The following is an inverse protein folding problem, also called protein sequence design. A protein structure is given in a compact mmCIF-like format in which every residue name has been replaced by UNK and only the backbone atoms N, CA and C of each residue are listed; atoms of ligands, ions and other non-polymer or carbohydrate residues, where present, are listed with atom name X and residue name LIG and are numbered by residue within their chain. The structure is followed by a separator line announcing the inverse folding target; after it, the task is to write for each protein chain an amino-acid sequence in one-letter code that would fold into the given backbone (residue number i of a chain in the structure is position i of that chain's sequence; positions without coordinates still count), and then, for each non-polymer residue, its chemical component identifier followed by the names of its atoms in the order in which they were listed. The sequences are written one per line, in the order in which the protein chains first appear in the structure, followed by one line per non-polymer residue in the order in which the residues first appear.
data_IF_676184185301
#
_entry.id   IF_676184185301
#
_cell.length_a   1.000
_cell.length_b   1.000
_cell.length_c   1.000
_cell.angle_alpha   90.00
_cell.angle_beta   90.00
_cell.angle_gamma   90.00
#
_symmetry.space_group_name_H-M   'P 1'
#
loop_
_entity.id
_entity.type
_entity.pdbx_description
1 polymer ?
#
# COMPACT_ATOMS: atom_id res chain seq x y z
N UNK A 1 -3.64 -22.10 44.98
CA UNK A 1 -4.78 -22.04 43.88
C UNK A 1 -3.51 -21.59 42.43
N UNK A 2 -3.00 -22.43 41.33
CA UNK A 2 -2.16 -22.34 40.50
C UNK A 2 -2.93 -22.03 39.40
N UNK A 3 -2.67 -20.55 38.81
CA UNK A 3 -3.11 -20.36 37.65
C UNK A 3 -2.61 -21.07 36.66
N UNK A 4 -3.24 -22.01 36.30
CA UNK A 4 -2.85 -22.74 34.68
C UNK A 4 -2.29 -22.14 33.88
N UNK A 5 -1.25 -21.88 33.21
CA UNK A 5 -0.20 -20.78 31.60
C UNK A 5 -1.14 -22.39 31.18
N UNK A 6 -2.15 -22.11 30.47
CA UNK A 6 -3.01 -22.62 29.13
C UNK A 6 -1.79 -22.17 28.23
N UNK A 7 -0.65 -22.14 27.38
CA UNK A 7 -0.25 -22.23 26.55
C UNK A 7 -1.33 -21.69 25.06
N UNK A 8 -1.18 -21.01 24.47
CA UNK A 8 -2.25 -20.31 23.47
C UNK A 8 -1.51 -21.15 22.61
N UNK A 9 -2.33 -22.41 21.94
CA UNK A 9 -1.96 -23.41 20.64
C UNK A 9 -2.08 -21.97 19.52
N UNK A 10 -0.91 -21.74 18.96
CA UNK A 10 -0.96 -20.93 17.49
C UNK A 10 -1.12 -22.14 16.93
N UNK A 11 -1.65 -22.17 15.44
CA UNK A 11 -1.09 -22.67 14.40
C UNK A 11 -0.84 -22.13 12.79
N UNK A 12 0.09 -22.11 12.36
CA UNK A 12 0.38 -21.37 11.16
C UNK A 12 -0.34 -22.08 9.87
N UNK A 13 -0.73 -21.27 9.25
CA UNK A 13 -1.60 -21.52 7.74
C UNK A 13 -0.66 -21.34 6.71
N UNK A 14 0.19 -19.66 6.90
CA UNK A 14 0.41 -19.22 5.81
C UNK A 14 1.96 -18.55 6.06
N UNK A 15 2.76 -18.64 5.60
CA UNK A 15 4.34 -18.24 5.81
C UNK A 15 4.61 -17.14 4.39
N UNK A 16 5.39 -16.51 4.94
CA UNK A 16 5.97 -14.99 3.72
C UNK A 16 7.42 -14.95 4.60
N UNK A 17 8.05 -15.79 4.05
CA UNK A 17 9.96 -15.35 4.87
C UNK A 17 11.06 -15.18 4.19
N UNK A 18 10.64 -14.51 2.43
CA UNK A 18 11.01 -14.47 1.44
C UNK A 18 11.24 -12.50 0.84
N UNK A 19 10.85 -11.90 2.19
CA UNK A 19 11.20 -10.52 1.91
C UNK A 19 11.62 -9.82 1.56
N UNK A 20 11.93 -8.64 1.27
CA UNK A 20 13.23 -7.50 0.89
C UNK A 20 13.35 -6.66 1.55
N UNK A 21 11.83 -6.62 2.89
CA UNK A 21 11.93 -5.90 3.73
C UNK A 21 12.52 -6.65 4.94
N UNK A 22 13.13 -7.55 4.85
CA UNK A 22 14.28 -8.02 5.94
C UNK A 22 13.51 -8.49 7.44
N UNK A 23 11.92 -8.43 7.46
CA UNK A 23 10.58 -9.08 7.88
C UNK A 23 10.00 -10.80 7.34
N UNK A 24 9.94 -11.39 8.52
CA UNK A 24 9.00 -12.53 8.40
C UNK A 24 7.72 -12.16 8.81
N UNK A 25 6.67 -12.86 7.73
CA UNK A 25 5.89 -12.72 7.98
C UNK A 25 4.39 -14.04 7.79
N UNK A 26 3.17 -13.87 8.63
CA UNK A 26 3.12 -15.62 9.01
C UNK A 26 1.24 -15.15 8.75
N UNK A 27 0.75 -16.00 8.63
CA UNK A 27 -0.98 -16.46 8.39
C UNK A 27 -0.99 -17.19 9.97
N UNK A 28 -1.33 -16.54 10.78
CA UNK A 28 -1.60 -17.65 11.92
C UNK A 28 -3.04 -18.05 12.48
N UNK A 29 -3.71 -18.94 12.80
CA UNK A 29 -4.63 -19.30 13.85
C UNK A 29 -4.99 -19.23 15.34
N UNK A 30 -4.96 -18.63 15.96
CA UNK A 30 -5.48 -18.17 17.53
C UNK A 30 -7.16 -18.48 17.98
N UNK A 31 -7.21 -19.25 18.72
CA UNK A 31 -8.24 -19.44 19.50
C UNK A 31 -9.58 -19.51 18.11
N UNK A 32 -9.52 -20.00 17.17
CA UNK A 32 -10.06 -19.87 16.11
C UNK A 32 -9.94 -18.09 15.04
N UNK A 33 -9.50 -17.56 15.15
CA UNK A 33 -9.43 -16.26 14.91
C UNK A 33 -8.28 -15.95 13.88
N UNK A 34 -8.38 -15.66 12.68
CA UNK A 34 -7.13 -15.63 11.74
C UNK A 34 -6.62 -14.48 11.88
N UNK A 35 -5.32 -14.26 11.74
CA UNK A 35 -4.63 -13.34 12.32
C UNK A 35 -3.36 -13.18 11.22
N UNK A 36 -2.59 -11.95 10.53
CA UNK A 36 -1.90 -11.96 9.89
C UNK A 36 -0.22 -11.19 11.34
N UNK A 37 0.72 -11.66 10.51
CA UNK A 37 1.77 -11.46 12.23
C UNK A 37 2.77 -11.22 11.57
N UNK A 38 3.31 -9.68 11.44
CA UNK A 38 4.96 -9.21 10.50
C UNK A 38 5.62 -9.20 11.81
N UNK A 39 6.56 -9.82 11.91
CA UNK A 39 8.33 -9.91 12.49
C UNK A 39 9.83 -9.59 12.41
N UNK A 40 10.40 -9.23 12.86
CA UNK A 40 11.37 -8.23 13.01
C UNK A 40 12.60 -8.27 13.54
N UNK A 41 13.37 -8.94 13.46
CA UNK A 41 14.94 -8.84 14.31
C UNK A 41 15.60 -8.37 13.99
N UNK A 42 16.04 -7.53 12.63
CA UNK A 42 17.55 -6.73 12.28
C UNK A 42 16.70 -5.24 12.84
N UNK A 43 17.72 -4.90 12.67
CA UNK A 43 17.76 -3.09 13.38
C UNK A 43 16.30 -2.36 12.10
N UNK A 44 16.90 -2.51 10.52
CA UNK A 44 16.55 -1.77 9.86
C UNK A 44 14.87 -2.02 9.51
N UNK A 45 14.81 -3.25 9.83
CA UNK A 45 13.36 -3.83 9.54
C UNK A 45 12.57 -3.34 10.81
N UNK A 46 13.09 -3.35 12.33
CA UNK A 46 12.62 -2.75 13.50
C UNK A 46 12.17 -1.64 13.19
N UNK A 47 13.07 -0.76 12.52
CA UNK A 47 12.67 0.59 12.61
C UNK A 47 11.89 0.42 11.53
N UNK A 48 11.30 -0.02 10.45
CA UNK A 48 9.88 0.26 9.72
C UNK A 48 8.88 0.05 10.38
N UNK A 49 9.01 -1.46 11.46
CA UNK A 49 8.10 -1.89 12.08
C UNK A 49 7.28 -0.67 12.96
N UNK A 50 8.40 0.05 13.36
CA UNK A 50 7.90 0.76 14.52
C UNK A 50 7.55 2.64 13.56
N UNK A 51 7.83 3.15 12.65
CA UNK A 51 7.22 3.66 11.89
C UNK A 51 5.35 3.20 11.32
N UNK A 52 5.22 1.92 11.03
CA UNK A 52 3.81 1.37 11.25
C UNK A 52 3.04 1.53 12.27
N UNK A 53 3.53 1.05 13.65
CA UNK A 53 3.04 1.53 14.84
C UNK A 53 2.96 3.29 14.91
N UNK A 54 3.65 4.13 14.29
CA UNK A 54 3.58 5.51 14.70
C UNK A 54 2.07 5.94 13.79
N UNK A 55 2.38 4.96 12.19
CA UNK A 55 0.83 5.46 12.04
C UNK A 55 -0.41 5.04 12.39
N UNK A 56 -0.13 3.63 12.48
CA UNK A 56 -1.67 3.37 12.51
C UNK A 56 -1.96 4.17 14.13
N UNK A 57 -1.18 4.71 15.25
CA UNK A 57 -1.66 5.46 16.01
C UNK A 57 -2.72 6.54 15.67
N UNK A 58 -2.19 7.01 14.72
CA UNK A 58 -2.82 9.37 14.09
C UNK A 58 -4.00 8.22 12.85
N UNK A 59 -3.39 7.46 12.19
CA UNK A 59 -4.49 7.28 10.97
C UNK A 59 -5.49 6.11 11.43
N UNK A 60 -6.43 6.18 11.12
CA UNK A 60 -7.39 5.37 11.11
C UNK A 60 -8.69 5.31 10.01
N UNK A 61 -8.61 4.44 8.75
CA UNK A 61 -9.44 4.42 7.77
C UNK A 61 -10.28 2.79 7.36
N UNK A 62 -11.63 3.11 6.88
CA UNK A 62 -12.23 1.71 6.29
C UNK A 62 -11.43 0.79 5.63
N UNK A 63 -9.97 1.32 4.91
CA UNK A 63 -9.62 0.54 4.02
C UNK A 63 -8.50 0.54 4.38
N UNK A 64 -8.09 0.83 5.55
CA UNK A 64 -6.31 0.53 5.40
C UNK A 64 -6.79 -0.92 6.85
N UNK A 65 -6.32 -2.01 6.90
CA UNK A 65 -6.01 -2.67 7.80
C UNK A 65 -5.34 -2.58 9.39
N UNK A 66 -6.05 -2.25 9.99
CA UNK A 66 -5.93 -1.59 11.40
C UNK A 66 -4.86 -2.76 12.08
N UNK A 67 -4.01 -2.03 12.89
CA UNK A 67 -2.89 -2.94 13.71
C UNK A 67 -4.02 -3.34 15.15
N UNK A 68 -3.70 -4.20 15.51
CA UNK A 68 -4.17 -5.00 16.46
C UNK A 68 -3.24 -5.00 17.93
N UNK A 69 -2.60 -5.42 17.38
CA UNK A 69 -1.29 -5.71 18.55
C UNK A 69 0.19 -5.38 18.09
N UNK A 70 0.95 -4.96 19.24
CA UNK A 70 2.48 -4.95 19.27
C UNK A 70 3.19 -5.52 20.39
N UNK A 71 4.12 -6.21 19.80
CA UNK A 71 4.43 -7.16 20.12
C UNK A 71 5.85 -7.11 20.67
N UNK A 72 6.61 -6.81 21.72
CA UNK A 72 8.01 -6.58 21.78
C UNK A 72 8.28 -8.25 22.18
N UNK A 73 9.17 -8.67 21.04
CA UNK A 73 9.99 -10.08 21.11
C UNK A 73 11.82 -10.04 22.10
N UNK A 74 12.25 -11.25 22.71
CA UNK A 74 13.46 -11.26 23.32
C UNK A 74 14.54 -10.57 21.92
N UNK A 75 14.21 -10.56 20.93
CA UNK A 75 15.04 -10.18 19.27
C UNK A 75 14.87 -9.31 18.74
N UNK A 76 13.44 -8.74 19.12
CA UNK A 76 12.55 -7.93 17.92
C UNK A 76 11.54 -7.04 18.41
N UNK A 77 10.64 -6.81 17.25
CA UNK A 77 9.40 -6.25 17.41
C UNK A 77 8.40 -7.72 16.27
N UNK A 78 7.28 -7.43 16.65
CA UNK A 78 6.14 -8.34 16.14
C UNK A 78 5.07 -7.15 15.88
N UNK A 79 4.17 -7.11 14.96
CA UNK A 79 3.06 -6.96 14.48
C UNK A 79 1.70 -7.54 14.46
N UNK A 80 0.40 -7.15 15.00
CA UNK A 80 -0.21 -8.40 14.79
C UNK A 80 -1.93 -7.33 13.77
N UNK A 81 -2.20 -8.05 12.72
CA UNK A 81 -3.35 -7.61 12.28
C UNK A 81 -4.00 -8.47 11.94
N UNK A 82 -5.49 -8.27 11.76
CA UNK A 82 -6.76 -8.99 11.01
C UNK A 82 -6.48 -9.69 10.16
N UNK A 83 -6.19 -11.11 9.85
CA UNK A 83 -6.54 -11.45 8.26
C UNK A 83 -7.50 -11.38 7.68
N UNK A 84 -7.40 -10.58 6.16
CA UNK A 84 -8.38 -9.89 5.81
C UNK A 84 -8.52 -10.93 4.54
N UNK A 85 -9.73 -11.12 4.01
CA UNK A 85 -10.14 -12.30 2.67
C UNK A 85 -9.90 -11.34 1.77
N UNK A 86 -9.40 -11.46 0.18
CA UNK A 86 -8.68 -11.45 -0.87
C UNK A 86 -7.44 -11.75 -1.14
N UNK A 87 -6.81 -11.26 -1.89
CA UNK A 87 -5.82 -11.47 -3.19
C UNK A 87 -5.10 -10.08 -2.75
N UNK A 88 -3.69 -10.41 -2.75
CA UNK A 88 -2.47 -8.88 -3.08
C UNK A 88 -2.49 -8.90 -4.57
N UNK A 89 -3.05 -7.91 -5.06
CA UNK A 89 -2.97 -7.50 -6.56
C UNK A 89 -1.46 -7.73 -7.06
N UNK A 90 -0.54 -7.89 -6.66
CA UNK A 90 0.58 -8.25 -6.92
C UNK A 90 1.55 -8.50 -5.72
N UNK A 91 1.71 -10.04 -6.01
CA UNK A 91 2.55 -10.64 -5.06
C UNK A 91 3.50 -12.09 -5.55
N UNK A 92 4.24 -12.50 -5.01
CA UNK A 92 5.15 -13.65 -5.20
C UNK A 92 3.73 -15.09 -5.37
N UNK A 93 4.35 -15.90 -5.99
CA UNK A 93 5.72 -16.05 -6.48
C UNK A 93 6.39 -15.84 -8.10
N UNK A 94 5.53 -14.85 -8.65
CA UNK A 94 5.85 -14.08 -10.06
C UNK A 94 6.53 -12.33 -9.89
N UNK A 95 7.05 -11.88 -9.92
CA UNK A 95 7.39 -10.81 -9.49
C UNK A 95 8.15 -9.88 -11.09
N UNK A 96 7.95 -9.00 -11.26
CA UNK A 96 8.08 -7.89 -12.32
C UNK A 96 6.55 -8.06 -13.57
N UNK A 97 6.98 -7.49 -14.80
CA UNK A 97 5.92 -7.51 -16.05
C UNK A 97 4.83 -8.38 -16.25
N UNK A 98 5.62 -9.68 -16.06
CA UNK A 98 5.03 -10.95 -16.52
C UNK A 98 3.58 -11.64 -15.47
N UNK A 99 4.29 -11.22 -14.03
CA UNK A 99 2.94 -11.33 -13.04
C UNK A 99 2.00 -10.65 -13.60
N UNK A 100 2.09 -9.30 -13.67
CA UNK A 100 0.62 -8.31 -14.12
C UNK A 100 -0.04 -8.64 -15.51
N UNK A 101 1.04 -9.31 -16.15
CA UNK A 101 0.21 -9.96 -17.71
C UNK A 101 -0.52 -11.57 -17.69
N UNK A 102 -0.29 -12.11 -16.16
CA UNK A 102 -0.35 -12.89 -16.17
C UNK A 102 -2.28 -13.40 -16.11
N UNK A 103 -3.36 -13.76 -17.06
CA UNK A 103 -4.23 -13.40 -17.03
C UNK A 103 -5.07 -13.95 -15.96
N UNK A 104 -4.86 -15.68 -15.38
CA UNK A 104 -4.92 -15.75 -14.02
C UNK A 104 -4.77 -15.29 -13.08
N UNK A 105 -3.85 -14.22 -12.98
CA UNK A 105 -3.30 -13.05 -11.68
C UNK A 105 -4.14 -12.34 -10.85
N UNK A 106 -4.18 -11.96 -9.96
CA UNK A 106 -5.65 -11.00 -9.08
C UNK A 106 -5.17 -10.00 -9.56
N UNK A 107 -4.08 -9.41 -10.07
CA UNK A 107 -4.37 -7.98 -10.72
C UNK A 107 -4.77 -7.62 -12.16
N UNK A 108 -4.57 -8.89 -13.20
CA UNK A 108 -5.07 -8.82 -14.45
C UNK A 108 -6.90 -9.72 -14.16
N UNK A 109 -7.17 -9.98 -13.47
CA UNK A 109 -8.72 -10.17 -12.92
C UNK A 109 -9.74 -9.10 -12.46
N UNK A 110 -8.87 -8.37 -11.31
CA UNK A 110 -9.03 -6.78 -11.32
C UNK A 110 -9.30 -6.04 -12.54
N UNK A 111 -8.44 -6.22 -12.79
CA UNK A 111 -8.26 -5.06 -14.13
C UNK A 111 -9.95 -5.23 -14.91
N UNK A 112 -10.03 -6.84 -14.96
CA UNK A 112 -11.17 -7.06 -15.86
C UNK A 112 -12.71 -6.88 -15.05
N UNK A 113 -12.64 -6.47 -14.06
CA UNK A 113 -14.09 -6.28 -13.48
C UNK A 113 -14.21 -4.87 -13.67
N UNK A 114 -16.04 -5.00 -13.89
CA UNK A 114 -16.63 -3.49 -14.52
C UNK A 114 -15.87 -2.32 -14.00
N UNK A 115 -15.74 -1.11 -15.31
CA UNK A 115 -15.03 -0.13 -14.66
C UNK A 115 -15.40 0.60 -13.43
N UNK A 116 -17.10 0.62 -13.57
CA UNK A 116 -17.24 1.13 -11.79
C UNK A 116 -16.62 0.68 -10.44
N UNK A 117 -16.35 -0.33 -10.67
CA UNK A 117 -15.77 -0.98 -9.73
C UNK A 117 -14.58 -0.82 -9.27
N UNK A 118 -13.38 -0.55 -10.36
CA UNK A 118 -12.38 -0.43 -10.38
C UNK A 118 -12.20 0.87 -9.87
N UNK A 119 -13.03 1.56 -10.55
CA UNK A 119 -12.67 3.24 -10.20
C UNK A 119 -13.26 3.50 -8.57
N UNK A 120 -14.44 2.60 -8.21
CA UNK A 120 -14.66 2.95 -6.29
C UNK A 120 -13.54 2.08 -5.88
N UNK A 121 -13.03 1.13 -6.24
CA UNK A 121 -11.65 0.75 -5.32
C UNK A 121 -10.93 1.36 -5.41
N UNK A 122 -10.44 2.07 -6.36
CA UNK A 122 -9.09 3.07 -6.43
C UNK A 122 -9.58 4.78 -5.35
N UNK A 123 -11.21 4.64 -5.56
CA UNK A 123 -11.36 5.74 -4.54
C UNK A 123 -11.41 5.82 -3.26
N UNK A 124 -11.45 4.27 -2.95
CA UNK A 124 -11.00 3.69 -1.70
C UNK A 124 -9.47 4.09 -1.44
N UNK A 125 -8.45 4.08 -1.80
CA UNK A 125 -7.04 4.02 -1.65
C UNK A 125 -6.77 5.62 -1.67
N UNK A 126 -7.84 6.44 -2.42
CA UNK A 126 -7.44 7.87 -2.27
C UNK A 126 -7.99 8.55 -1.37
N UNK A 127 -9.18 7.87 -0.53
CA UNK A 127 -9.55 8.27 0.47
C UNK A 127 -8.78 8.01 1.71
N UNK A 128 -7.86 6.83 1.56
CA UNK A 128 -6.98 6.13 3.07
C UNK A 128 -6.39 7.33 2.93
N UNK A 129 -5.31 7.77 1.75
CA UNK A 129 -4.39 8.54 1.18
C UNK A 129 -4.80 10.36 1.93
N UNK A 130 -6.16 10.01 1.83
CA UNK A 130 -6.12 11.57 2.30
C UNK A 130 -6.34 11.94 4.06
N UNK A 131 -6.75 10.52 4.26
CA UNK A 131 -6.64 10.15 6.24
C UNK A 131 -4.90 10.60 6.26
N UNK A 132 -4.31 9.74 5.85
CA UNK A 132 -3.10 9.83 6.00
C UNK A 132 -1.57 11.05 5.56
N UNK A 133 -2.47 11.89 4.70
CA UNK A 133 -1.96 13.35 4.85
C UNK A 133 -2.67 13.89 5.33
N UNK A 134 -3.62 13.76 6.02
CA UNK A 134 -4.52 14.96 6.91
C UNK A 134 -3.76 14.58 8.50
N UNK A 135 -3.19 13.48 8.56
CA UNK A 135 -2.58 13.12 9.65
C UNK A 135 -0.90 13.72 9.70
N UNK A 136 -0.80 14.12 8.95
CA UNK A 136 0.51 14.74 8.32
C UNK A 136 1.55 13.90 7.90
N UNK A 137 1.42 12.60 7.67
CA UNK A 137 2.16 11.72 6.54
C UNK A 137 2.04 11.90 5.18
N UNK A 138 3.35 10.85 4.70
CA UNK A 138 3.96 11.10 3.17
C UNK A 138 4.02 9.33 3.08
N UNK A 139 3.05 9.02 1.75
CA UNK A 139 3.47 7.75 1.64
C UNK A 139 4.86 7.61 1.07
N UNK A 140 5.36 6.47 1.34
CA UNK A 140 6.67 5.92 0.85
C UNK A 140 6.79 4.19 0.53
N UNK A 141 7.37 3.93 -0.55
CA UNK A 141 6.53 2.33 -1.21
C UNK A 141 5.60 1.99 -1.20
N UNK A 142 4.32 2.98 -1.93
CA UNK A 142 3.15 2.87 -2.23
C UNK A 142 2.95 2.37 -3.49
N UNK A 143 2.49 0.73 -3.56
CA UNK A 143 2.54 0.51 -5.22
C UNK A 143 1.22 -0.57 -4.67
N UNK A 144 1.45 -1.74 -6.43
CA UNK A 144 0.35 -2.67 -5.93
C UNK A 144 0.56 -4.01 -5.19
N UNK A 145 1.41 -4.51 -4.80
CA UNK A 145 1.72 -4.91 -3.80
C UNK A 145 1.29 -4.68 -2.65
N UNK A 146 0.80 -3.49 -2.16
CA UNK A 146 0.16 -2.72 -0.74
C UNK A 146 -1.39 -2.97 -0.83
N UNK A 147 -2.16 -3.51 -2.19
CA UNK A 147 -3.32 -3.51 -2.43
C UNK A 147 -4.16 -5.00 -1.85
N UNK A 148 -4.76 -5.33 -1.37
CA UNK A 148 -4.90 -6.53 -1.28
C UNK A 148 -6.94 -6.51 -1.88
N UNK A 149 -7.48 -6.79 -2.35
CA UNK A 149 -8.77 -6.57 -3.29
C UNK A 149 -9.23 -8.14 -3.03
N UNK A 150 -10.73 -8.28 -1.95
CA UNK A 150 -11.33 -9.10 -2.08
C UNK A 150 -12.92 -9.54 -3.07
N UNK A 151 -12.51 -10.65 -4.15
CA UNK A 151 -12.99 -10.57 -5.04
C UNK A 151 -14.84 -11.39 -5.00
N UNK A 152 -14.40 -11.52 -3.44
CA UNK A 152 -15.86 -12.03 -3.21
C UNK A 152 -16.80 -10.86 -2.22
N UNK A 153 -16.55 -10.39 -1.81
CA UNK A 153 -17.29 -9.29 -1.39
C UNK A 153 -16.29 -7.66 -1.48
N UNK A 154 -16.64 -7.35 -3.05
CA UNK A 154 -15.84 -6.51 -3.71
C UNK A 154 -15.62 -5.24 -2.63
N UNK A 155 -14.11 -5.22 -2.08
CA UNK A 155 -13.18 -4.33 -1.17
C UNK A 155 -11.76 -4.13 -1.34
N UNK A 156 -11.77 -3.06 -1.40
CA UNK A 156 -9.88 -3.11 -1.48
C UNK A 156 -9.53 -2.66 -0.31
N UNK A 157 -8.27 -3.45 0.07
CA UNK A 157 -7.43 -2.74 1.59
C UNK A 157 -6.43 -2.24 0.87
N UNK A 158 -6.01 -1.86 2.07
CA UNK A 158 -4.40 -1.18 2.23
C UNK A 158 -3.56 -1.37 3.09
N UNK A 159 -2.80 -2.63 3.08
CA UNK A 159 -1.31 -2.86 3.50
C UNK A 159 -0.14 -2.33 3.44
N UNK A 160 1.13 -2.69 4.65
CA UNK A 160 2.21 -2.51 4.34
C UNK A 160 3.13 -1.03 4.43
N UNK A 161 2.28 -0.96 5.30
CA UNK A 161 2.35 0.80 5.36
C UNK A 161 3.63 1.06 6.46
N UNK A 162 4.55 0.52 6.39
CA UNK A 162 5.85 0.43 7.16
C UNK A 162 6.73 1.35 6.95
N UNK A 163 6.99 2.12 5.62
CA UNK A 163 7.71 2.85 4.94
C UNK A 163 7.21 4.69 5.25
N UNK A 164 5.72 4.68 5.47
CA UNK A 164 4.72 6.25 5.83
C UNK A 164 5.68 6.64 6.63
N UNK A 165 6.01 7.84 6.29
CA UNK A 165 7.08 8.69 7.07
C UNK A 165 5.99 10.34 7.46
N UNK A 166 6.10 10.74 8.50
CA UNK A 166 5.44 12.25 9.52
C UNK A 166 6.34 13.12 7.95
N UNK A 167 6.31 14.16 7.24
CA UNK A 167 6.49 14.82 6.03
C UNK A 167 6.12 16.60 6.59
N UNK A 168 6.65 17.08 5.59
CA UNK A 168 7.87 17.02 4.75
C UNK A 168 9.09 16.94 5.36
N UNK A 169 9.69 15.70 4.59
CA UNK A 169 11.05 15.57 5.23
C UNK A 169 12.18 15.95 3.82
N UNK A 170 13.57 15.76 4.29
CA UNK A 170 14.61 15.82 3.45
C UNK A 170 15.19 14.78 3.33
N UNK A 171 15.11 13.79 1.87
CA UNK A 171 15.48 12.55 1.74
C UNK A 171 16.96 12.55 2.11
N UNK A 172 17.75 12.11 2.95
CA UNK A 172 19.28 11.53 3.84
C UNK A 172 19.86 10.61 3.31
N UNK A 173 19.38 9.82 2.54
CA UNK A 173 19.79 8.41 2.07
C UNK A 173 20.20 8.57 0.58
N UNK A 174 20.41 7.88 -0.21
CA UNK A 174 21.19 7.93 -1.86
C UNK A 174 19.26 7.79 -2.78
N UNK A 175 17.99 7.03 -2.06
CA UNK A 175 17.23 6.97 -2.70
C UNK A 175 16.13 5.93 -1.53
N UNK A 176 14.88 6.19 -1.45
CA UNK A 176 14.03 5.71 -0.27
C UNK A 176 13.65 4.08 -1.00
N UNK A 177 13.36 3.51 -0.11
CA UNK A 177 12.83 2.05 -0.37
C UNK A 177 11.31 1.90 -1.33
N UNK A 178 11.56 1.45 -1.61
CA UNK A 178 10.10 0.87 -2.77
C UNK A 178 9.85 0.81 -4.41
N UNK A 179 9.26 -0.04 -5.06
CA UNK A 179 9.49 -0.28 -6.58
C UNK A 179 9.36 1.16 -7.21
N UNK A 180 10.72 0.97 -8.18
CA UNK A 180 10.88 2.27 -8.93
C UNK A 180 9.51 2.33 -9.98
N UNK A 181 8.92 1.63 -10.37
CA UNK A 181 7.80 1.50 -11.04
C UNK A 181 6.38 2.76 -10.33
N UNK A 182 6.80 2.81 -9.01
CA UNK A 182 5.74 3.65 -8.71
C UNK A 182 6.22 4.96 -8.36
N UNK A 183 7.67 4.78 -7.92
CA UNK A 183 8.62 5.90 -7.06
C UNK A 183 8.68 7.49 -8.10
N UNK A 184 8.22 8.21 -7.35
CA UNK A 184 8.81 9.97 -7.87
C UNK A 184 10.10 9.97 -8.18
N UNK A 185 10.77 11.00 -9.17
CA UNK A 185 11.85 11.18 -9.70
C UNK A 185 12.53 11.68 -8.31
N UNK A 186 12.18 12.53 -7.11
CA UNK A 186 12.85 13.20 -6.10
C UNK A 186 12.98 11.69 -4.93
N UNK A 187 12.33 10.78 -5.26
CA UNK A 187 12.49 9.49 -4.01
C UNK A 187 14.21 8.90 -4.55
N UNK A 188 14.86 9.07 -5.75
CA UNK A 188 16.27 8.84 -6.00
C UNK A 188 16.68 9.94 -6.11
N UNK A 189 16.92 10.79 -5.64
CA UNK A 189 17.87 11.83 -5.29
C UNK A 189 17.94 12.57 -3.79
N UNK A 190 19.24 12.06 -3.03
CA UNK A 190 19.53 12.57 -2.48
C UNK A 190 19.64 14.15 -1.67
N UNK A 191 18.58 14.94 -1.02
CA UNK A 191 18.83 15.80 -0.80
C UNK A 191 17.41 16.66 -1.38
N UNK A 192 16.48 15.82 -1.68
CA UNK A 192 15.08 16.53 -2.30
C UNK A 192 14.00 16.26 -1.16
N UNK A 193 12.89 17.22 -1.25
CA UNK A 193 12.44 17.04 -0.27
C UNK A 193 11.13 15.94 -0.26
N UNK A 194 10.79 15.57 0.42
CA UNK A 194 9.63 14.57 -0.10
C UNK A 194 8.27 14.89 0.84
N UNK A 195 7.38 15.61 0.12
CA UNK A 195 6.43 16.08 0.69
C UNK A 195 4.82 14.84 -0.16
N UNK A 196 3.81 15.91 0.15
CA UNK A 196 2.47 14.89 -0.37
C UNK A 196 2.77 15.31 -2.42
N UNK A 197 3.10 15.57 -3.09
CA UNK A 197 3.47 15.81 -4.01
C UNK A 197 3.89 14.80 -4.31
N UNK A 198 5.02 14.27 -3.47
CA UNK A 198 5.32 12.29 -3.69
C UNK A 198 4.47 11.58 -3.83
N UNK A 199 3.49 11.46 -2.12
CA UNK A 199 2.51 10.70 -2.32
C UNK A 199 1.10 11.24 -3.65
N UNK A 200 1.51 12.13 -4.14
CA UNK A 200 0.43 12.33 -5.23
C UNK A 200 0.62 11.61 -6.40
N UNK A 201 2.76 11.62 -6.87
CA UNK A 201 2.85 10.97 -7.67
C UNK A 201 2.91 9.15 -7.83
N UNK A 202 3.24 9.07 -6.41
CA UNK A 202 2.32 7.36 -6.57
C UNK A 202 0.93 6.51 -6.47
N UNK A 203 0.28 7.93 -6.20
CA UNK A 203 -0.94 7.63 -6.64
C UNK A 203 -0.99 7.08 -8.03
N UNK A 204 -0.89 8.63 -8.92
CA UNK A 204 -0.70 8.64 -10.60
C UNK A 204 -0.62 7.67 -10.66
N UNK A 205 0.52 6.93 -10.54
CA UNK A 205 1.16 6.08 -10.89
C UNK A 205 0.40 4.44 -10.62
N UNK A 206 -0.01 4.39 -9.22
CA UNK A 206 -1.00 3.18 -8.73
C UNK A 206 -2.59 3.36 -10.02
N UNK A 207 -2.87 4.40 -10.43
CA UNK A 207 -3.91 4.83 -11.12
C UNK A 207 -4.01 4.11 -12.87
N UNK A 208 -2.61 4.49 -12.71
CA UNK A 208 -2.69 3.89 -14.46
C UNK A 208 -1.99 2.97 -14.46
N UNK A 209 -1.42 2.01 -13.33
CA UNK A 209 -1.61 0.64 -13.15
C UNK A 209 -2.58 -0.17 -12.81
N UNK A 210 -3.45 0.37 -12.13
CA UNK A 210 -4.95 -0.14 -12.02
C UNK A 210 -5.87 -0.22 -13.31
N UNK A 211 -6.09 0.64 -13.75
CA UNK A 211 -6.73 1.03 -14.94
C UNK A 211 -6.57 0.99 -16.79
N UNK A 212 -4.75 0.85 -17.01
CA UNK A 212 -4.67 0.71 -18.17
C UNK A 212 -4.29 -0.60 -18.78
N UNK A 213 -4.31 -1.05 -19.54
CA UNK A 213 -4.54 -2.52 -19.88
C UNK A 213 -2.87 -2.94 -19.88
N UNK A 214 -2.42 -3.98 -19.09
CA UNK A 214 -1.05 -4.71 -19.46
C UNK A 214 -0.34 -3.95 -18.36
N UNK A 215 -0.29 -2.77 -18.51
CA UNK A 215 0.68 -1.76 -17.56
C UNK A 215 1.00 -0.56 -17.39
N UNK A 216 1.21 -0.25 -17.20
CA UNK A 216 2.21 1.65 -17.25
C UNK A 216 1.43 2.23 -18.44
N UNK A 217 2.09 1.62 -19.65
CA UNK A 217 1.93 2.26 -20.98
C UNK A 217 1.19 1.48 -22.01
N UNK A 218 -0.07 1.03 -21.06
CA UNK A 218 -1.12 0.36 -21.91
C UNK A 218 -2.25 1.50 -22.47
N UNK A 219 -3.07 0.87 -23.02
CA UNK A 219 -4.56 1.56 -23.21
C UNK A 219 -5.10 2.23 -21.89
N UNK A 220 -5.54 3.10 -21.80
CA UNK A 220 -6.24 3.59 -20.70
C UNK A 220 -7.69 3.43 -20.78
N UNK A 221 -8.40 2.67 -19.80
CA UNK A 221 -9.49 1.94 -19.75
C UNK A 221 -10.88 3.17 -19.37
N UNK A 222 -10.08 3.81 -18.44
CA UNK A 222 -11.48 4.83 -17.98
C UNK A 222 -11.65 6.22 -18.53
N UNK A 223 -11.99 7.05 -17.92
CA UNK A 223 -12.73 8.05 -18.70
C UNK A 223 -11.47 8.98 -19.33
N UNK A 224 -11.52 9.97 -20.46
CA UNK A 224 -10.60 10.31 -21.02
C UNK A 224 -9.71 11.14 -20.12
N UNK A 225 -10.63 12.00 -19.34
CA UNK A 225 -10.52 13.22 -18.44
C UNK A 225 -9.61 12.55 -16.70
N UNK A 226 -9.81 11.19 -16.84
CA UNK A 226 -9.02 10.42 -15.91
C UNK A 226 -7.13 10.25 -16.43
N UNK A 227 -7.50 10.27 -17.52
CA UNK A 227 -5.64 10.19 -18.17
C UNK A 227 -5.14 11.61 -18.13
N UNK A 228 -5.89 12.44 -18.29
CA UNK A 228 -4.97 14.00 -18.12
C UNK A 228 -4.93 14.33 -16.48
N UNK A 229 -5.56 13.19 -15.55
CA UNK A 229 -5.27 13.39 -14.39
C UNK A 229 -3.97 12.89 -13.67
N UNK A 230 -4.14 11.59 -14.34
CA UNK A 230 -2.76 10.74 -13.88
C UNK A 230 -1.35 11.28 -14.73
N UNK A 231 -1.68 11.89 -15.92
CA UNK A 231 -0.69 12.89 -16.09
C UNK A 231 0.03 13.77 -15.54
N UNK A 232 -1.02 14.89 -15.46
CA UNK A 232 -0.45 15.89 -14.19
C UNK A 232 -0.13 14.82 -13.15
N UNK A 233 -0.75 14.07 -12.15
CA UNK A 233 -0.20 13.53 -11.17
C UNK A 233 1.34 13.10 -11.53
N UNK A 234 1.26 12.11 -12.84
CA UNK A 234 3.18 11.53 -12.19
C UNK A 234 4.00 12.52 -13.39
N UNK A 235 4.01 14.03 -13.47
CA UNK A 235 4.63 14.79 -13.93
C UNK A 235 5.97 14.59 -13.10
N UNK A 236 6.97 14.95 -14.19
CA UNK A 236 8.26 14.42 -13.56
C UNK A 236 8.64 15.77 -12.58
N UNK A 237 8.64 17.26 -13.04
CA UNK A 237 8.72 18.27 -12.03
C UNK A 237 7.42 18.39 -11.03
N UNK A 238 7.73 17.98 -9.27
CA UNK A 238 6.86 18.22 -8.21
C UNK A 238 6.14 19.18 -8.58
N UNK A 239 6.41 20.76 -8.60
CA UNK A 239 5.51 22.00 -8.73
C UNK A 239 4.75 22.00 -9.92
N UNK A 240 4.36 21.07 -11.17
CA UNK A 240 3.74 20.75 -11.90
C UNK A 240 2.34 19.75 -11.41
N UNK A 241 2.58 18.86 -10.77
CA UNK A 241 1.75 18.24 -10.15
C UNK A 241 0.53 18.84 -9.38
N UNK A 242 -0.17 18.12 -8.79
CA UNK A 242 -1.40 18.29 -8.04
C UNK A 242 -0.13 18.60 -6.47
N UNK A 243 -0.51 19.93 -5.36
CA UNK A 243 -0.19 20.40 -4.29
C UNK A 243 -0.26 19.55 -3.21
N UNK A 244 -1.44 19.22 -3.45
CA UNK A 244 -1.88 18.40 -1.92
C UNK A 244 -2.43 16.99 -2.59
N UNK A 245 -3.00 15.97 -1.85
CA UNK A 245 -3.64 14.82 -2.08
C UNK A 245 -5.10 14.85 -2.04
N UNK A 246 -5.52 16.11 -1.49
CA UNK A 246 -7.04 16.58 -1.51
C UNK A 246 -7.15 17.21 -3.14
N UNK A 247 -6.44 17.97 -3.20
CA UNK A 247 -6.55 18.83 -4.97
C UNK A 247 -6.23 17.78 -6.04
N UNK A 248 -5.62 16.68 -5.55
CA UNK A 248 -5.29 15.41 -6.80
C UNK A 248 -7.04 14.45 -6.34
N UNK A 249 -7.27 14.04 -5.29
CA UNK A 249 -8.41 13.73 -4.83
C UNK A 249 -9.91 14.74 -5.73
N UNK A 250 -9.74 15.83 -5.26
CA UNK A 250 -11.20 16.22 -6.19
C UNK A 250 -11.11 16.11 -7.78
N UNK A 251 -9.75 16.13 -8.70
CA UNK A 251 -9.86 16.75 -9.34
C UNK A 251 -9.62 14.95 -10.21
N UNK A 252 -9.57 13.89 -9.94
CA UNK A 252 -10.00 12.20 -10.01
C UNK A 252 -11.36 12.29 -9.83
N UNK A 253 -11.62 12.69 -8.72
CA UNK A 253 -13.41 12.68 -8.89
C UNK A 253 -14.20 13.56 -9.78
N UNK A 254 -13.85 14.37 -9.95
CA UNK A 254 -14.63 15.50 -10.81
C UNK A 254 -14.15 14.59 -12.39
N UNK A 255 -13.18 13.93 -12.63
CA UNK A 255 -12.91 13.44 -14.03
C UNK A 255 -13.52 11.61 -14.39
N UNK A 256 -13.23 11.31 -13.08
CA UNK A 256 -13.79 10.18 -13.09
C UNK A 256 -15.33 9.80 -12.91
N UNK A 257 -16.53 11.12 -12.43
CA UNK A 257 -17.74 10.80 -12.81
C UNK A 257 -18.16 12.03 -14.71
N UNK A 258 -17.33 11.84 -15.80
CA UNK A 258 -17.61 12.33 -16.72
C UNK A 258 -17.29 10.77 -17.22
N UNK A 259 -18.56 10.75 -18.17
CA UNK A 259 -19.27 9.58 -19.20
C UNK A 259 -18.44 10.05 -20.72
#
# INVERSE_FOLDING_TARGET
MSAGNEAISAEVFASFTRQDSGCDSYGVTVEGCRLFVKAAAEDCAIASLERAVRLHREVSHASIIPLLHTITLPTGLALVYPWVEGEVLYGAPTTGRPARLDPGGAHARFRARPLAEVLLAFDSIIDAHLAVADAGFVAVDLYDGCFIYDFDAPRMWICDLDEYRPGPFVLTDERLPGSGRFMAPEEFLRGSVIDQRTTVFNLGRAAAVLLNEGDLDGHHRGPAATANVIERATHQQPEDRYLTVADFAAAWRAAAAQR
#
